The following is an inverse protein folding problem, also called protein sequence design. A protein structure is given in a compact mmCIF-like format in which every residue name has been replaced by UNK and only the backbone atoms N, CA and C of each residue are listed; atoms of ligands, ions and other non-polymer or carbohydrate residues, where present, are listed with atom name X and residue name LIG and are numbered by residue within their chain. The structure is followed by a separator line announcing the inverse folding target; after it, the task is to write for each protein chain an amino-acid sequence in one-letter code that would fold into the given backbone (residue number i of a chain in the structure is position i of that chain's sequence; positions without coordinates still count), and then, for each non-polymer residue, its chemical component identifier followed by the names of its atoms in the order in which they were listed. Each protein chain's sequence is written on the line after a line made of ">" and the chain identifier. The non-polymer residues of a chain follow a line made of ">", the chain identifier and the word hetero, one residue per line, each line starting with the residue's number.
data_IF_897705594511
#
_entry.id   IF_897705594511
#
_cell.length_a   1.000
_cell.length_b   1.000
_cell.length_c   1.000
_cell.angle_alpha   90.00
_cell.angle_beta   90.00
_cell.angle_gamma   90.00
#
_symmetry.space_group_name_H-M   'P 1'
#
loop_
_entity.id
_entity.type
_entity.pdbx_description
1 polymer ?
#
# COMPACT_ATOMS: atom_id res chain seq x y z
N UNK A 1 -5.72 42.26 44.34
CA UNK A 1 -4.83 43.28 43.59
C UNK A 1 -3.73 42.30 43.54
N UNK A 2 -3.74 41.95 41.91
CA UNK A 2 -2.79 42.49 41.24
C UNK A 2 -1.45 42.82 40.84
N UNK A 3 -1.44 42.18 39.53
CA UNK A 3 -0.93 42.29 38.14
C UNK A 3 -0.17 41.42 37.50
N UNK A 4 -0.57 41.22 36.30
CA UNK A 4 1.20 41.31 34.65
C UNK A 4 1.83 40.14 35.43
N UNK A 5 1.89 38.62 34.64
CA UNK A 5 1.96 39.17 33.13
C UNK A 5 3.23 38.19 32.84
N UNK A 6 3.14 37.85 31.27
CA UNK A 6 3.78 37.01 30.73
C UNK A 6 4.05 35.34 30.70
N UNK A 7 2.92 34.93 29.57
CA UNK A 7 3.14 34.78 28.46
C UNK A 7 4.19 33.88 28.15
N UNK A 8 3.89 32.47 27.45
CA UNK A 8 4.80 31.99 26.61
C UNK A 8 5.54 30.53 27.32
N UNK A 9 5.44 29.47 27.81
CA UNK A 9 5.53 28.70 26.65
C UNK A 9 4.69 27.29 26.09
N UNK A 10 3.68 27.01 25.59
CA UNK A 10 3.37 25.60 25.80
C UNK A 10 4.15 25.19 24.75
N UNK A 11 5.34 24.31 24.96
CA UNK A 11 6.12 23.76 23.76
C UNK A 11 5.42 22.35 23.33
N UNK A 12 4.26 22.51 22.36
CA UNK A 12 4.31 21.22 21.45
C UNK A 12 5.34 21.10 21.35
N UNK A 13 5.33 19.96 21.23
CA UNK A 13 6.12 18.97 20.75
C UNK A 13 5.43 18.24 19.46
N UNK A 14 5.87 18.69 18.69
CA UNK A 14 5.43 18.18 17.03
C UNK A 14 6.01 16.70 16.95
N UNK A 15 5.56 15.39 17.37
CA UNK A 15 6.42 14.38 17.30
C UNK A 15 5.90 13.97 15.85
N UNK A 16 6.61 14.43 14.90
CA UNK A 16 5.94 14.18 13.13
C UNK A 16 6.92 12.38 13.33
N UNK A 17 5.32 11.63 13.57
CA UNK A 17 5.53 10.26 13.53
C UNK A 17 5.55 10.58 11.50
N UNK A 18 6.47 10.86 11.36
CA UNK A 18 7.18 10.28 9.74
C UNK A 18 7.33 8.90 9.73
N UNK A 19 6.24 8.27 9.38
CA UNK A 19 6.37 6.95 9.08
C UNK A 19 6.92 6.80 7.99
N UNK A 20 8.23 6.08 8.38
CA UNK A 20 9.26 5.79 7.30
C UNK A 20 8.76 4.63 6.70
N UNK A 21 7.90 4.73 5.65
CA UNK A 21 7.75 4.09 4.78
C UNK A 21 8.42 2.88 4.58
N UNK A 22 9.10 1.55 5.25
CA UNK A 22 9.95 0.79 4.50
C UNK A 22 10.26 0.81 2.91
N UNK A 23 11.49 1.14 2.28
CA UNK A 23 11.68 0.87 1.15
C UNK A 23 11.07 0.12 0.29
N UNK A 24 10.55 0.29 -0.39
CA UNK A 24 10.05 -0.63 -1.48
C UNK A 24 10.51 -2.26 -1.86
N UNK A 25 9.81 -3.32 -1.22
CA UNK A 25 10.26 -4.61 -1.40
C UNK A 25 9.27 -5.83 -1.49
N UNK A 26 9.53 -6.89 -2.06
CA UNK A 26 9.01 -8.39 -2.57
C UNK A 26 8.25 -8.47 -1.30
N UNK A 27 8.91 -8.52 0.06
CA UNK A 27 7.70 -9.16 1.15
C UNK A 27 7.16 -8.21 1.68
N UNK A 28 7.40 -6.86 1.61
CA UNK A 28 6.35 -5.76 2.13
C UNK A 28 5.04 -6.24 1.11
N UNK A 29 5.33 -5.75 -0.51
CA UNK A 29 4.37 -6.41 -1.25
C UNK A 29 3.26 -7.88 -0.67
N UNK A 30 3.75 -8.66 -0.22
CA UNK A 30 3.37 -10.20 -0.03
C UNK A 30 2.50 -9.82 1.15
N UNK A 31 3.11 -9.07 2.56
CA UNK A 31 2.31 -8.45 3.48
C UNK A 31 0.95 -7.99 3.13
N UNK A 32 1.14 -6.79 1.80
CA UNK A 32 0.02 -5.77 1.71
C UNK A 32 -1.29 -6.78 1.26
N UNK A 33 -0.60 -7.50 -0.06
CA UNK A 33 -1.15 -8.87 -0.53
C UNK A 33 -2.22 -9.76 -0.08
N UNK A 34 -1.51 -10.35 1.41
CA UNK A 34 -2.30 -11.13 2.16
C UNK A 34 -2.93 -10.44 3.50
N UNK A 35 -2.52 -8.62 3.44
CA UNK A 35 -3.75 -8.25 4.72
C UNK A 35 -5.08 -7.83 4.21
N UNK A 36 -5.88 -7.60 5.27
CA UNK A 36 -7.16 -6.84 4.59
C UNK A 36 -7.24 -5.26 4.92
N UNK A 37 -5.85 -5.00 5.62
CA UNK A 37 -5.89 -3.40 6.08
C UNK A 37 -5.80 -2.45 4.75
N UNK A 38 -5.73 -3.01 3.89
CA UNK A 38 -5.95 -2.08 2.35
C UNK A 38 -7.69 -1.78 1.97
N UNK A 39 -8.54 -2.72 2.71
CA UNK A 39 -9.83 -2.93 2.32
C UNK A 39 -10.51 -1.96 3.63
N UNK A 40 -11.79 -2.13 3.56
CA UNK A 40 -12.97 -1.70 4.62
C UNK A 40 -14.01 -2.77 5.05
N UNK A 41 -13.43 -3.89 4.54
CA UNK A 41 -14.73 -5.03 4.40
C UNK A 41 -13.77 -6.15 4.87
N UNK A 42 -12.58 -6.07 5.48
CA UNK A 42 -12.24 -7.41 6.06
C UNK A 42 -11.55 -8.73 5.06
N UNK A 43 -11.66 -8.12 3.59
CA UNK A 43 -10.66 -9.11 2.44
C UNK A 43 -9.16 -8.56 1.94
N UNK A 44 -8.51 -9.42 1.81
CA UNK A 44 -7.11 -9.24 1.11
C UNK A 44 -7.52 -9.67 -0.42
N UNK A 45 -6.05 -9.50 -0.70
CA UNK A 45 -6.14 -9.94 -2.41
C UNK A 45 -6.26 -10.66 -2.68
N UNK A 46 -5.20 -11.65 -1.53
CA UNK A 46 -5.39 -12.66 -1.12
C UNK A 46 -6.26 -14.00 -1.40
N UNK A 47 -7.76 -13.18 -1.20
CA UNK A 47 -8.84 -14.04 -0.95
C UNK A 47 -9.65 -14.55 -1.96
N UNK A 48 -9.17 -13.05 -3.19
CA UNK A 48 -9.73 -13.47 -4.63
C UNK A 48 -8.37 -14.48 -5.34
N UNK A 49 -7.55 -14.33 -5.32
CA UNK A 49 -6.27 -14.24 -5.79
C UNK A 49 -5.58 -15.28 -5.21
N UNK A 50 -6.00 -16.65 -4.40
CA UNK A 50 -5.23 -17.61 -4.07
C UNK A 50 -4.59 -17.48 -4.98
N UNK A 51 -2.95 -18.19 -4.23
CA UNK A 51 -1.66 -18.58 -4.79
C UNK A 51 -1.48 -17.83 -6.22
N UNK A 52 -2.25 -16.46 -6.26
CA UNK A 52 -2.04 -15.67 -7.49
C UNK A 52 -2.56 -15.78 -8.84
N UNK A 53 -3.80 -17.08 -8.31
CA UNK A 53 -5.09 -16.91 -9.64
C UNK A 53 -5.85 -16.01 -10.14
N UNK A 54 -5.35 -15.75 -11.98
CA UNK A 54 -5.82 -14.46 -12.78
C UNK A 54 -4.93 -13.53 -12.59
N UNK A 55 -3.45 -13.64 -12.45
CA UNK A 55 -2.65 -12.83 -12.10
C UNK A 55 -1.24 -13.16 -12.94
N UNK A 56 -1.64 -14.14 -14.13
CA UNK A 56 -0.49 -14.74 -14.40
C UNK A 56 -0.09 -13.85 -15.57
N UNK A 57 -0.58 -13.18 -16.29
CA UNK A 57 0.20 -11.92 -17.10
C UNK A 57 0.89 -11.17 -16.06
N UNK A 58 0.80 -10.74 -15.16
CA UNK A 58 1.16 -9.82 -14.05
C UNK A 58 2.72 -9.99 -14.42
N UNK A 59 3.29 -10.39 -14.72
CA UNK A 59 5.34 -10.20 -15.21
C UNK A 59 5.12 -9.69 -16.63
N UNK A 60 4.46 -9.29 -17.12
CA UNK A 60 4.78 -9.18 -18.14
C UNK A 60 3.96 -7.33 -18.42
N UNK A 61 3.27 -6.88 -17.51
CA UNK A 61 2.75 -5.45 -17.37
C UNK A 61 3.73 -5.00 -16.83
N UNK A 62 3.61 -3.64 -17.79
CA UNK A 62 4.29 -2.67 -17.00
C UNK A 62 3.57 -1.76 -15.43
N UNK A 63 4.57 -0.72 -14.72
CA UNK A 63 4.30 -0.67 -13.48
C UNK A 63 3.04 -0.02 -13.28
N UNK A 64 2.70 0.95 -14.16
CA UNK A 64 1.98 2.36 -13.87
C UNK A 64 0.42 1.32 -14.36
N UNK A 65 0.16 0.34 -15.62
CA UNK A 65 -0.92 -0.48 -15.53
C UNK A 65 -1.28 -1.46 -14.18
N UNK A 66 -0.16 -1.82 -13.83
CA UNK A 66 0.05 -2.81 -12.90
C UNK A 66 -1.09 -1.76 -11.50
N UNK A 67 -0.25 -0.56 -11.31
CA UNK A 67 -0.78 0.16 -10.33
C UNK A 67 -2.47 0.75 -10.32
N UNK A 68 -2.34 0.55 -11.53
CA UNK A 68 -4.18 1.08 -11.64
C UNK A 68 -4.82 0.33 -11.87
N UNK A 69 -4.98 -1.23 -11.71
CA UNK A 69 -5.52 -2.40 -11.84
C UNK A 69 -5.46 -2.60 -9.90
N UNK A 70 -4.62 -2.66 -9.68
CA UNK A 70 -4.44 -2.70 -8.19
C UNK A 70 -5.35 -1.71 -7.24
N UNK A 71 -5.51 -0.17 -7.39
CA UNK A 71 -5.92 0.43 -7.36
C UNK A 71 -7.51 0.69 -7.71
N UNK A 72 -7.74 -0.36 -8.65
CA UNK A 72 -9.10 -0.70 -8.90
C UNK A 72 -9.72 -1.27 -8.20
N UNK A 73 -9.06 -2.11 -7.91
CA UNK A 73 -9.32 -3.48 -6.85
C UNK A 73 -9.60 -2.77 -5.60
N UNK A 74 -8.44 -2.05 -4.79
CA UNK A 74 -8.84 -1.90 -3.33
C UNK A 74 -9.69 -0.74 -3.25
N UNK A 75 -10.30 0.09 -4.38
CA UNK A 75 -10.90 0.81 -4.49
C UNK A 75 -12.63 -0.03 -4.57
N UNK A 76 -12.85 -0.29 -5.68
CA UNK A 76 -13.50 -1.50 -6.52
C UNK A 76 -14.68 -2.61 -5.45
N UNK A 77 -13.53 -3.15 -4.95
CA UNK A 77 -13.80 -5.03 -4.02
C UNK A 77 -13.34 -4.71 -2.78
N UNK A 78 -12.13 -4.08 -2.58
CA UNK A 78 -12.02 -3.72 -0.81
C UNK A 78 -12.83 -2.21 -0.46
N UNK A 79 -13.63 -1.90 -0.91
CA UNK A 79 -13.86 -0.45 -0.65
C UNK A 79 -13.03 0.38 -0.05
N UNK A 80 -11.49 0.03 -0.18
CA UNK A 80 -10.55 1.05 0.47
C UNK A 80 -9.83 2.51 -0.15
N UNK A 81 -9.24 2.84 0.21
CA UNK A 81 -8.52 3.97 -0.47
C UNK A 81 -7.19 3.85 -1.80
N UNK A 82 -7.65 4.85 -2.96
CA UNK A 82 -6.67 4.30 -3.47
C UNK A 82 -5.25 5.07 -2.75
N UNK A 83 -3.76 4.08 -3.02
CA UNK A 83 -2.54 4.40 -3.08
C UNK A 83 -2.18 5.24 -4.31
N UNK A 84 -1.08 6.07 -3.42
CA UNK A 84 -0.18 6.63 -4.81
C UNK A 84 0.12 5.65 -5.83
N UNK A 85 0.38 5.97 -7.06
CA UNK A 85 0.42 4.79 -8.08
C UNK A 85 2.15 4.79 -7.86
N UNK A 86 2.75 5.82 -7.28
CA UNK A 86 4.72 5.35 -7.27
C UNK A 86 4.54 5.33 -5.84
N UNK A 87 3.63 4.98 -4.85
CA UNK A 87 3.88 5.31 -3.39
C UNK A 87 4.43 4.28 -3.18
N UNK A 88 5.84 4.01 -2.43
CA UNK A 88 6.28 2.71 -1.71
C UNK A 88 5.62 1.15 -1.76
N UNK A 89 4.26 1.62 -0.91
CA UNK A 89 3.23 0.22 -1.31
C UNK A 89 2.80 -0.47 -2.22
N UNK A 90 2.27 1.04 -2.95
CA UNK A 90 2.48 0.46 -4.28
C UNK A 90 2.74 -0.12 -5.41
N UNK A 91 4.58 0.02 -4.77
CA UNK A 91 5.78 -0.51 -5.82
C UNK A 91 5.83 -1.50 -5.42
N UNK A 92 5.96 -1.72 -3.74
CA UNK A 92 5.74 -3.08 -3.62
C UNK A 92 4.91 -3.90 -3.49
N UNK A 93 3.70 -3.73 -3.55
CA UNK A 93 2.93 -4.39 -4.11
C UNK A 93 2.72 -4.80 -5.48
N UNK A 94 3.33 -4.46 -6.14
CA UNK A 94 3.38 -4.62 -7.88
C UNK A 94 4.66 -5.18 -7.96
N UNK A 95 5.74 -5.15 -7.36
CA UNK A 95 7.06 -6.33 -7.10
C UNK A 95 6.28 -7.47 -6.66
N UNK A 96 5.33 -7.64 -5.81
CA UNK A 96 5.19 -9.32 -5.33
C UNK A 96 4.11 -9.56 -6.02
N UNK A 97 3.08 -8.92 -6.56
CA UNK A 97 1.92 -9.35 -8.18
C UNK A 97 2.67 -9.66 -8.94
N UNK A 98 4.26 -9.51 -9.70
CA UNK A 98 5.15 -9.70 -10.46
C UNK A 98 6.04 -11.02 -10.73
N UNK A 99 5.51 -11.46 -9.26
CA UNK A 99 6.16 -12.89 -9.07
C UNK A 99 5.26 -13.86 -8.86
N UNK A 100 3.86 -13.36 -9.03
CA UNK A 100 3.21 -14.32 -9.33
C UNK A 100 2.23 -14.54 -10.63
N UNK A 101 3.14 -13.83 -11.58
CA UNK A 101 3.23 -14.25 -12.87
C UNK A 101 3.72 -15.56 -13.57
N UNK A 102 3.48 -15.86 -14.22
CA UNK A 102 4.10 -17.49 -15.17
C UNK A 102 4.92 -16.46 -15.71
N UNK A 103 6.56 -16.26 -15.38
CA UNK A 103 7.86 -16.27 -16.59
C UNK A 103 7.55 -17.12 -17.84
N UNK A 104 7.56 -16.27 -18.71
CA UNK A 104 7.67 -18.08 -19.52
C UNK A 104 9.04 -17.86 -19.89
N UNK A 105 9.39 -19.24 -19.54
CA UNK A 105 10.49 -19.62 -19.76
C UNK A 105 10.92 -19.46 -21.47
N UNK A 106 11.84 -18.48 -21.89
CA UNK A 106 12.42 -18.13 -23.02
C UNK A 106 13.06 -19.34 -24.31
#
# INVERSE_FOLDING_TARGET
>A
MNRTGMVLMALFFLTSAASAADAPSVENGMKLFNSSSLGKNDRSCAACHPDGKGLEDASDSDHATMAKIANKCIVKALKGKALGDDSPEMTSLVMYMKTLGKTKSK
#
